data_IF_368266098058
#
_entry.id   IF_368266098058
#
_cell.length_a   1.000
_cell.length_b   1.000
_cell.length_c   1.000
_cell.angle_alpha   90.00
_cell.angle_beta   90.00
_cell.angle_gamma   90.00
#
_symmetry.space_group_name_H-M   'P 1'
#
loop_
_entity.id
_entity.type
_entity.pdbx_description
1 polymer ?
#
# COMPACT_ATOMS: atom_id res chain seq x y z
N UNK A 1 -12.12 6.03 40.86
CA UNK A 1 -12.52 6.79 39.83
C UNK A 1 -11.43 6.82 38.75
N UNK A 2 -10.85 5.84 38.42
CA UNK A 2 -9.67 5.57 37.33
C UNK A 2 -10.19 5.13 36.16
N UNK A 3 -11.11 4.80 35.68
CA UNK A 3 -11.82 3.82 34.95
C UNK A 3 -11.68 5.15 33.97
N UNK A 4 -12.21 6.07 33.65
CA UNK A 4 -12.94 6.94 32.50
C UNK A 4 -11.90 7.62 31.75
N UNK A 5 -10.58 7.53 32.81
CA UNK A 5 -9.45 8.81 31.87
C UNK A 5 -9.10 7.37 30.43
N UNK A 6 -8.96 5.83 31.28
CA UNK A 6 -8.29 4.55 30.32
C UNK A 6 -9.06 4.96 28.98
N UNK A 7 -10.71 4.31 28.91
CA UNK A 7 -11.74 4.66 28.22
C UNK A 7 -11.74 5.85 26.87
N UNK A 8 -11.77 7.02 27.71
CA UNK A 8 -11.43 8.13 27.08
C UNK A 8 -10.17 8.01 26.11
N UNK A 9 -9.18 7.58 26.51
CA UNK A 9 -8.08 7.32 25.61
C UNK A 9 -7.98 7.00 24.31
N UNK A 10 -8.64 5.48 24.91
CA UNK A 10 -9.06 4.60 23.79
C UNK A 10 -9.85 4.98 22.94
N UNK A 11 -11.36 5.49 23.05
CA UNK A 11 -11.86 6.09 22.36
C UNK A 11 -11.39 7.16 21.19
N UNK A 12 -10.48 8.12 22.08
CA UNK A 12 -9.50 9.20 21.00
C UNK A 12 -8.72 8.26 20.16
N UNK A 13 -7.77 7.30 20.76
CA UNK A 13 -6.97 6.87 19.62
C UNK A 13 -7.03 6.19 18.53
N UNK A 14 -9.00 5.32 18.95
CA UNK A 14 -9.84 4.43 17.47
C UNK A 14 -10.14 5.74 16.80
N UNK A 15 -10.53 6.68 17.31
CA UNK A 15 -11.52 7.46 16.15
C UNK A 15 -10.04 8.36 15.59
N UNK A 16 -9.51 9.16 16.13
CA UNK A 16 -8.21 9.66 14.80
C UNK A 16 -7.16 8.23 13.60
N UNK A 17 -7.54 7.09 14.47
CA UNK A 17 -6.86 6.05 14.00
C UNK A 17 -7.73 5.64 12.69
N UNK A 18 -9.08 5.54 13.22
CA UNK A 18 -10.09 5.22 11.87
C UNK A 18 -10.36 6.30 10.57
N UNK A 19 -9.84 7.39 10.90
CA UNK A 19 -9.87 8.60 9.93
C UNK A 19 -8.34 8.44 8.94
N UNK A 20 -7.39 8.39 9.48
CA UNK A 20 -6.24 8.17 9.02
C UNK A 20 -6.29 6.63 8.26
N UNK A 21 -6.78 5.71 8.22
CA UNK A 21 -6.87 4.24 7.86
C UNK A 21 -8.04 4.57 6.93
N UNK A 22 -9.03 5.47 6.65
CA UNK A 22 -9.78 5.57 6.10
C UNK A 22 -9.59 6.30 4.51
N UNK A 23 -8.40 7.51 5.06
CA UNK A 23 -7.86 7.78 3.79
C UNK A 23 -6.87 7.07 2.84
N UNK A 24 -6.30 6.38 4.34
CA UNK A 24 -5.28 5.83 3.49
C UNK A 24 -5.52 4.74 2.76
N UNK A 25 -6.63 4.40 2.74
CA UNK A 25 -7.60 3.22 1.85
C UNK A 25 -8.05 3.79 0.64
N UNK A 26 -8.50 5.20 0.75
CA UNK A 26 -8.89 5.53 -0.64
C UNK A 26 -7.49 6.15 -0.94
N UNK A 27 -6.60 6.70 -0.70
CA UNK A 27 -5.96 6.38 -1.84
C UNK A 27 -4.90 5.70 -2.62
N UNK A 28 -4.94 4.49 -1.69
CA UNK A 28 -4.79 3.23 -2.01
C UNK A 28 -5.15 2.36 -3.46
N UNK A 29 -7.02 3.22 -2.83
CA UNK A 29 -8.00 2.64 -3.53
C UNK A 29 -7.67 3.13 -5.66
N UNK A 30 -7.69 4.72 -5.06
CA UNK A 30 -7.78 5.11 -6.66
C UNK A 30 -5.86 5.51 -6.94
N UNK A 31 -4.98 4.47 -6.19
CA UNK A 31 -3.59 4.54 -6.69
C UNK A 31 -3.64 3.29 -7.93
N UNK A 32 -4.19 2.29 -6.98
CA UNK A 32 -3.86 1.03 -7.24
C UNK A 32 -4.43 0.66 -8.35
N UNK A 33 -6.16 0.97 -8.57
CA UNK A 33 -6.71 0.77 -9.62
C UNK A 33 -6.34 1.00 -11.27
N UNK A 34 -6.51 2.76 -11.24
CA UNK A 34 -5.71 2.96 -12.73
C UNK A 34 -4.74 2.31 -12.81
N UNK A 35 -3.38 2.31 -12.03
CA UNK A 35 -2.03 1.51 -12.09
C UNK A 35 -2.28 0.07 -12.86
N UNK A 36 -3.03 -0.53 -11.83
CA UNK A 36 -2.89 -1.91 -12.50
C UNK A 36 -3.89 -2.19 -13.88
N UNK A 37 -4.81 -1.24 -14.45
CA UNK A 37 -5.40 -1.12 -15.39
C UNK A 37 -4.76 -0.81 -16.32
N UNK A 38 -3.83 0.25 -16.04
CA UNK A 38 -3.18 1.11 -17.11
C UNK A 38 -1.73 0.46 -17.68
N UNK A 39 -1.24 -0.36 -16.49
CA UNK A 39 0.38 -0.65 -17.04
C UNK A 39 0.22 -2.89 -16.51
N UNK A 40 0.87 -3.37 -17.47
CA UNK A 40 1.54 -4.59 -17.29
C UNK A 40 2.70 -4.99 -16.30
N UNK A 41 2.50 -5.76 -15.61
CA UNK A 41 3.49 -6.06 -14.25
C UNK A 41 4.33 -7.28 -14.74
N UNK A 42 5.84 -7.41 -15.13
CA UNK A 42 6.90 -8.49 -15.41
C UNK A 42 7.45 -8.85 -14.43
N UNK A 43 8.03 -10.04 -13.98
CA UNK A 43 9.45 -10.39 -13.10
C UNK A 43 10.72 -10.12 -14.35
N UNK A 44 11.50 -9.69 -14.29
CA UNK A 44 12.71 -9.86 -15.33
C UNK A 44 13.08 -10.96 -15.29
N UNK A 45 13.26 -12.12 -14.11
CA UNK A 45 13.62 -13.26 -14.23
C UNK A 45 12.80 -13.99 -13.16
N UNK A 46 12.17 -14.87 -14.18
CA UNK A 46 11.08 -15.86 -14.33
C UNK A 46 10.83 -17.36 -13.02
N UNK A 47 12.20 -16.53 -12.13
CA UNK A 47 12.46 -17.46 -11.01
C UNK A 47 11.29 -17.10 -10.19
N UNK A 48 11.57 -18.17 -9.07
CA UNK A 48 10.36 -17.38 -7.45
C UNK A 48 10.80 -16.57 -7.06
N UNK A 49 10.13 -15.64 -6.31
CA UNK A 49 10.50 -14.15 -5.97
C UNK A 49 10.92 -14.62 -4.72
N UNK A 50 11.93 -14.10 -4.01
CA UNK A 50 12.23 -14.33 -2.63
C UNK A 50 10.89 -12.86 -2.01
N UNK A 51 10.18 -13.76 -1.35
CA UNK A 51 9.12 -12.82 -0.60
C UNK A 51 9.71 -12.60 0.98
N UNK A 52 10.92 -12.77 1.49
CA UNK A 52 11.39 -12.89 2.73
C UNK A 52 10.72 -10.95 2.72
N UNK A 53 10.72 -10.81 4.09
CA UNK A 53 10.10 -9.22 5.17
C UNK A 53 10.69 -9.22 6.14
N UNK A 54 11.46 -7.79 5.99
CA UNK A 54 12.24 -7.38 7.31
C UNK A 54 11.32 -6.90 8.63
N UNK A 55 11.75 -7.34 9.60
CA UNK A 55 11.49 -6.80 10.90
C UNK A 55 11.07 -5.70 11.38
N UNK A 56 10.00 -4.56 10.77
CA UNK A 56 9.92 -3.16 11.18
C UNK A 56 8.53 -3.03 11.51
N UNK A 57 8.31 -1.82 11.72
CA UNK A 57 7.22 -1.16 12.04
C UNK A 57 5.88 -1.45 10.11
N UNK A 58 7.24 -1.09 9.16
CA UNK A 58 6.70 -1.43 8.18
C UNK A 58 7.48 -2.53 7.67
N UNK A 59 6.36 -3.20 7.12
CA UNK A 59 6.87 -4.60 6.47
C UNK A 59 7.37 -4.04 5.07
N UNK A 60 8.82 -3.97 4.75
CA UNK A 60 9.64 -3.83 3.81
C UNK A 60 10.62 -4.93 3.26
N UNK A 61 10.39 -5.46 1.74
CA UNK A 61 10.82 -6.49 1.51
C UNK A 61 12.10 -6.87 1.72
N UNK A 62 12.59 -7.57 1.85
CA UNK A 62 14.29 -8.36 2.66
C UNK A 62 15.23 -8.26 1.73
N UNK A 63 14.77 -8.24 0.27
CA UNK A 63 15.71 -7.68 -1.08
C UNK A 63 15.09 -6.84 -1.76
N UNK A 64 15.57 -6.00 -2.68
CA UNK A 64 15.05 -5.59 -3.97
C UNK A 64 14.15 -6.08 -4.49
N UNK A 65 13.27 -5.67 -4.65
CA UNK A 65 12.34 -6.46 -5.79
C UNK A 65 12.23 -5.68 -7.40
N UNK A 66 12.58 -5.90 -8.39
CA UNK A 66 13.18 -5.76 -9.90
C UNK A 66 11.61 -6.42 -10.14
N UNK A 67 11.11 -5.18 -10.78
CA UNK A 67 9.71 -5.56 -12.35
C UNK A 67 9.79 -4.44 -12.89
N UNK A 68 9.75 -4.84 -14.52
CA UNK A 68 9.70 -4.15 -15.59
C UNK A 68 8.11 -3.77 -15.53
N UNK A 69 7.73 -2.75 -16.24
CA UNK A 69 6.54 -2.26 -15.91
C UNK A 69 6.38 -1.49 -17.54
N UNK A 70 5.07 -2.12 -17.97
CA UNK A 70 5.33 -1.62 -19.73
C UNK A 70 3.43 -0.80 -19.81
N UNK A 71 3.27 0.26 -20.36
CA UNK A 71 2.19 0.56 -20.49
C UNK A 71 1.21 0.38 -21.63
N UNK A 72 0.20 0.43 -20.91
CA UNK A 72 -1.28 -1.06 -21.73
C UNK A 72 -1.77 -0.10 -23.16
N UNK A 73 -1.89 1.10 -22.74
CA UNK A 73 -2.36 2.44 -23.55
C UNK A 73 -1.65 2.67 -24.73
N UNK A 74 -1.59 3.05 -25.67
CA UNK A 74 -0.84 3.64 -26.50
C UNK A 74 -0.62 5.28 -26.39
N UNK A 75 1.08 5.31 -25.74
CA UNK A 75 1.16 6.78 -25.22
C UNK A 75 0.52 8.00 -25.99
N UNK A 76 -0.05 7.66 -27.11
CA UNK A 76 -0.48 8.54 -28.35
C UNK A 76 -1.77 9.57 -27.31
N UNK A 77 -2.83 8.98 -26.21
CA UNK A 77 -3.65 9.63 -25.55
C UNK A 77 -3.10 10.45 -24.41
N UNK A 78 -1.57 10.56 -24.55
CA UNK A 78 -0.77 11.54 -23.11
C UNK A 78 -0.87 13.08 -24.46
N UNK A 79 -1.69 13.54 -25.47
CA UNK A 79 -1.25 14.46 -25.84
C UNK A 79 -1.28 16.06 -24.76
#
# INVERSE_FOLDING_TARGET
MLGGNILNYYLVVVEECVLECHFALQVMQFTLAPLLEGFDFATPSNKPLVMGEGLRLTVEKSAPLEVLVALLLSAAFYS
#
